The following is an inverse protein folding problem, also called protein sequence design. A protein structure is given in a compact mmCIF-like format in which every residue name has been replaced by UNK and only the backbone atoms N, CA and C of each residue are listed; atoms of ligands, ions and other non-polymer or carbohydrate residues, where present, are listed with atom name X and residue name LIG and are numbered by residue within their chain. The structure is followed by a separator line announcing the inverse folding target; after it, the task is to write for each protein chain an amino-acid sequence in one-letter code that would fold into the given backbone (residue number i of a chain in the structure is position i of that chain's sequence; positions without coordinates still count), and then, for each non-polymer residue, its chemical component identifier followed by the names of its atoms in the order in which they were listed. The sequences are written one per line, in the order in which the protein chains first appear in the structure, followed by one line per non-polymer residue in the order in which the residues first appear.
data_IF_632696693434
#
_entry.id   IF_632696693434
#
_cell.length_a   1.000
_cell.length_b   1.000
_cell.length_c   1.000
_cell.angle_alpha   90.00
_cell.angle_beta   90.00
_cell.angle_gamma   90.00
#
_symmetry.space_group_name_H-M   'P 1'
#
loop_
_entity.id
_entity.type
_entity.pdbx_description
1 polymer ?
#
# COMPACT_ATOMS: atom_id res chain seq x y z
N UNK A 1 72.42 1.74 48.46
CA UNK A 1 71.90 0.55 49.02
C UNK A 1 70.89 0.76 49.27
N UNK A 2 69.28 0.46 48.72
CA UNK A 2 67.95 0.37 48.76
C UNK A 2 67.63 1.92 49.56
N UNK A 3 65.88 2.21 48.44
CA UNK A 3 64.80 1.40 48.01
C UNK A 3 64.30 2.40 47.06
N UNK A 4 63.79 1.81 45.84
CA UNK A 4 62.37 2.41 44.97
C UNK A 4 61.34 1.35 45.74
N UNK A 5 60.36 2.26 45.91
CA UNK A 5 59.17 1.77 45.84
C UNK A 5 57.96 2.94 45.47
N UNK A 6 57.66 2.74 44.61
CA UNK A 6 56.65 3.52 43.72
C UNK A 6 55.39 3.54 44.42
N UNK A 7 54.52 4.95 44.98
CA UNK A 7 53.14 5.15 45.29
C UNK A 7 52.65 4.93 43.97
N UNK A 8 51.81 3.96 43.68
CA UNK A 8 50.98 3.98 42.55
C UNK A 8 49.99 4.40 42.68
N UNK A 9 48.93 5.02 42.36
CA UNK A 9 47.62 5.58 42.61
C UNK A 9 46.42 4.33 41.89
N UNK A 10 46.39 3.55 43.13
CA UNK A 10 44.93 2.47 43.46
C UNK A 10 43.90 3.62 42.78
N UNK A 11 43.55 4.26 41.80
CA UNK A 11 42.22 4.23 41.31
C UNK A 11 41.55 3.54 41.09
N UNK A 12 40.43 2.65 42.18
CA UNK A 12 39.89 1.61 41.11
C UNK A 12 39.12 2.30 40.01
N UNK A 13 39.27 1.51 38.91
CA UNK A 13 38.78 1.80 37.59
C UNK A 13 37.84 0.67 37.64
N UNK A 14 36.39 1.56 38.43
CA UNK A 14 35.07 1.41 38.17
C UNK A 14 35.34 0.93 36.68
N UNK A 15 35.45 0.27 36.14
CA UNK A 15 35.46 -0.41 34.44
C UNK A 15 33.52 -0.63 35.04
N UNK A 16 32.83 0.24 34.73
CA UNK A 16 31.41 -0.14 34.04
C UNK A 16 31.66 -1.10 33.18
N UNK A 17 30.91 -2.41 33.13
CA UNK A 17 31.30 -3.17 31.71
C UNK A 17 29.93 -3.23 31.87
N UNK A 18 29.52 -1.95 31.05
CA UNK A 18 28.22 -2.27 30.43
C UNK A 18 28.73 -3.18 28.81
N UNK A 19 28.54 -4.74 29.70
CA UNK A 19 28.43 -5.45 28.47
C UNK A 19 26.99 -5.10 27.52
N UNK A 20 28.12 -4.78 26.18
CA UNK A 20 27.25 -4.72 25.02
C UNK A 20 26.27 -5.97 25.35
N UNK A 21 24.77 -6.04 24.90
CA UNK A 21 23.62 -6.85 24.97
C UNK A 21 24.16 -8.09 23.77
N UNK A 22 24.23 -8.91 24.91
CA UNK A 22 24.71 -10.06 24.10
C UNK A 22 23.53 -10.27 22.60
N UNK A 23 24.26 -10.21 21.81
CA UNK A 23 22.93 -10.21 20.40
C UNK A 23 22.45 -11.80 20.26
N UNK A 24 21.52 -12.17 20.92
CA UNK A 24 21.01 -13.55 20.78
C UNK A 24 20.71 -13.82 19.36
N UNK A 25 21.58 -14.95 19.06
CA UNK A 25 22.30 -15.82 18.13
C UNK A 25 20.95 -16.33 16.90
N UNK A 26 19.50 -16.26 17.54
CA UNK A 26 18.34 -16.25 16.94
C UNK A 26 18.10 -15.13 16.28
N UNK A 27 18.35 -14.47 16.51
CA UNK A 27 18.33 -12.41 15.31
C UNK A 27 18.88 -12.35 14.72
N UNK A 28 20.41 -12.42 14.57
CA UNK A 28 21.12 -12.40 14.32
C UNK A 28 21.14 -12.66 12.59
N UNK A 29 20.81 -13.64 11.65
CA UNK A 29 20.32 -13.64 10.55
C UNK A 29 18.99 -12.42 10.22
N UNK A 30 18.42 -12.30 10.60
CA UNK A 30 17.37 -10.84 10.70
C UNK A 30 17.92 -9.47 10.45
N UNK A 31 18.63 -9.61 12.03
CA UNK A 31 19.27 -8.18 11.90
C UNK A 31 20.70 -8.08 11.04
N UNK A 32 21.21 -8.72 10.52
CA UNK A 32 22.22 -8.95 9.29
C UNK A 32 21.30 -8.40 7.70
N UNK A 33 19.76 -8.79 7.81
CA UNK A 33 19.65 -8.48 6.63
C UNK A 33 18.96 -7.42 6.52
N UNK A 34 18.21 -6.69 7.90
CA UNK A 34 17.93 -5.55 7.75
C UNK A 34 19.28 -4.58 7.98
N UNK A 35 20.40 -5.04 8.13
CA UNK A 35 21.64 -3.97 8.23
C UNK A 35 21.95 -3.86 6.46
N UNK A 36 21.70 -4.78 5.83
CA UNK A 36 22.37 -5.30 4.89
C UNK A 36 21.23 -4.28 3.68
N UNK A 37 20.20 -4.65 4.16
CA UNK A 37 19.14 -3.47 3.34
C UNK A 37 19.00 -2.31 3.75
N UNK A 38 19.34 -2.01 4.54
CA UNK A 38 19.11 -0.42 4.98
C UNK A 38 20.63 0.02 4.38
N UNK A 39 21.97 -0.76 4.69
CA UNK A 39 23.48 0.03 3.84
C UNK A 39 22.43 0.18 2.48
N UNK A 40 22.17 -0.36 1.81
CA UNK A 40 22.12 -0.51 0.30
C UNK A 40 20.96 0.03 -0.30
N UNK A 41 20.26 0.74 0.82
CA UNK A 41 18.55 1.58 0.17
C UNK A 41 19.45 2.91 0.18
N UNK A 42 18.87 3.51 -0.85
CA UNK A 42 18.91 4.87 -1.55
C UNK A 42 17.78 5.56 -1.33
N UNK A 43 17.26 6.66 -0.53
CA UNK A 43 15.90 7.29 -0.88
C UNK A 43 15.76 7.88 -2.19
N UNK A 44 14.53 7.65 -2.77
CA UNK A 44 14.69 8.06 -3.94
C UNK A 44 14.38 9.51 -3.57
N UNK A 45 14.90 10.13 -5.21
CA UNK A 45 14.92 11.91 -5.02
C UNK A 45 13.93 12.17 -5.44
N UNK A 46 12.42 12.56 -4.19
CA UNK A 46 11.43 12.91 -4.33
C UNK A 46 11.19 13.96 -4.93
N UNK A 47 12.35 14.77 -5.18
CA UNK A 47 11.57 16.29 -6.18
C UNK A 47 11.05 16.75 -7.09
N UNK A 48 11.17 15.61 -7.97
CA UNK A 48 10.92 15.35 -9.34
C UNK A 48 9.50 14.72 -9.61
N UNK A 49 8.67 14.03 -9.06
CA UNK A 49 8.37 12.26 -8.91
C UNK A 49 8.40 11.30 -9.19
N UNK A 50 9.92 11.48 -9.99
CA UNK A 50 10.94 10.05 -10.65
C UNK A 50 10.85 9.13 -9.61
N UNK A 51 10.62 8.99 -8.36
CA UNK A 51 10.27 7.54 -7.64
C UNK A 51 9.85 6.35 -8.28
N UNK A 52 8.95 6.34 -9.31
CA UNK A 52 8.34 5.21 -10.14
C UNK A 52 8.55 5.51 -11.57
N UNK A 53 9.32 6.20 -11.90
CA UNK A 53 9.84 6.33 -13.27
C UNK A 53 10.46 4.87 -13.79
N UNK A 54 11.39 3.82 -13.01
CA UNK A 54 12.10 2.70 -13.40
C UNK A 54 10.97 2.44 -13.53
N UNK A 55 9.78 2.13 -12.77
CA UNK A 55 8.89 0.51 -13.17
C UNK A 55 8.06 1.20 -14.44
N UNK A 56 7.57 2.34 -14.97
CA UNK A 56 7.44 2.80 -16.04
C UNK A 56 8.62 2.53 -17.22
N UNK A 57 9.33 2.35 -16.99
CA UNK A 57 10.69 2.39 -18.09
C UNK A 57 10.61 0.91 -18.25
N UNK A 58 10.62 -0.33 -17.47
CA UNK A 58 10.68 -1.76 -16.96
C UNK A 58 9.17 -1.88 -18.21
N UNK A 59 7.91 -1.59 -17.80
CA UNK A 59 7.06 -1.88 -18.51
C UNK A 59 6.53 -1.40 -19.70
N UNK A 60 7.41 -0.14 -20.11
CA UNK A 60 7.15 0.69 -21.78
C UNK A 60 8.18 -0.30 -22.57
N UNK A 61 9.48 -1.10 -22.03
CA UNK A 61 10.38 -1.42 -22.77
C UNK A 61 10.50 -2.19 -24.30
N UNK A 62 8.98 -3.45 -23.68
CA UNK A 62 8.79 -4.18 -24.49
C UNK A 62 8.44 -3.44 -25.89
N UNK A 63 7.61 -2.58 -25.76
CA UNK A 63 6.98 -1.57 -26.83
C UNK A 63 7.99 -0.56 -27.40
N UNK A 64 9.32 -0.50 -26.96
CA UNK A 64 10.29 0.04 -27.75
C UNK A 64 10.71 0.89 -29.04
N UNK A 65 10.11 -0.60 -29.68
CA UNK A 65 10.34 -0.50 -31.09
C UNK A 65 9.21 0.28 -31.84
N UNK A 66 8.01 0.40 -30.54
CA UNK A 66 7.09 1.44 -31.47
C UNK A 66 5.40 0.04 -31.07
N UNK A 67 4.28 0.34 -31.35
CA UNK A 67 3.18 0.02 -31.35
C UNK A 67 2.41 0.00 -32.72
N UNK A 68 1.94 -0.79 -33.49
CA UNK A 68 1.95 -0.55 -34.12
C UNK A 68 0.25 -0.89 -34.76
N UNK A 69 -0.60 -0.38 -35.69
CA UNK A 69 -2.14 -0.57 -36.09
C UNK A 69 -1.99 -1.88 -35.68
N UNK A 70 -1.87 -2.56 -36.25
CA UNK A 70 -2.45 -3.99 -36.29
C UNK A 70 -2.47 -4.73 -35.38
N UNK A 71 -1.20 -4.33 -34.18
CA UNK A 71 -0.84 -4.63 -33.25
C UNK A 71 -2.46 -4.00 -32.17
N UNK A 72 -2.75 -2.81 -31.84
CA UNK A 72 -3.85 -2.42 -31.71
C UNK A 72 -5.09 -3.01 -31.36
N UNK A 73 -5.28 -3.34 -33.44
CA UNK A 73 -6.60 -4.14 -33.75
C UNK A 73 -6.49 -5.27 -33.20
N UNK A 74 -5.01 -5.90 -33.18
CA UNK A 74 -5.44 -7.02 -32.26
C UNK A 74 -5.61 -7.35 -31.20
N UNK A 75 -4.87 -6.24 -30.07
CA UNK A 75 -5.89 -5.88 -29.04
C UNK A 75 -7.11 -5.72 -28.47
N UNK A 76 -7.95 -5.19 -29.38
CA UNK A 76 -9.37 -4.48 -29.14
C UNK A 76 -9.93 -5.51 -29.87
N UNK A 77 -9.94 -6.72 -30.68
CA UNK A 77 -10.33 -7.30 -31.34
C UNK A 77 -10.82 -8.91 -30.26
N UNK A 78 -9.73 -8.99 -29.36
CA UNK A 78 -9.66 -9.55 -28.05
C UNK A 78 -10.15 -9.06 -26.95
N UNK A 79 -10.76 -8.04 -26.83
CA UNK A 79 -11.62 -7.51 -25.72
C UNK A 79 -10.75 -7.45 -24.12
N UNK A 80 -9.56 -7.26 -24.68
CA UNK A 80 -8.57 -7.21 -23.05
C UNK A 80 -8.53 -6.07 -21.99
N UNK A 81 -9.42 -5.22 -22.73
CA UNK A 81 -10.05 -4.14 -21.48
C UNK A 81 -10.88 -3.06 -22.46
N UNK A 82 -10.96 -1.99 -21.60
CA UNK A 82 -12.00 -0.61 -22.40
C UNK A 82 -10.77 0.18 -23.10
N UNK A 83 -11.17 0.68 -24.58
CA UNK A 83 -10.80 1.07 -25.26
C UNK A 83 -11.18 2.88 -25.53
N UNK A 84 -10.26 3.39 -25.29
CA UNK A 84 -9.75 4.67 -25.20
C UNK A 84 -9.36 5.75 -26.38
N UNK A 85 -9.41 6.65 -26.44
CA UNK A 85 -9.04 7.38 -27.63
C UNK A 85 -8.97 9.30 -27.06
N UNK A 86 -7.73 9.49 -27.48
CA UNK A 86 -7.37 11.19 -26.93
C UNK A 86 -7.20 11.99 -28.16
N UNK A 87 -8.08 12.85 -28.66
CA UNK A 87 -7.98 13.50 -30.19
C UNK A 87 -8.41 15.01 -29.30
N UNK A 88 -7.49 15.67 -30.08
CA UNK A 88 -7.55 17.42 -29.75
C UNK A 88 -7.94 17.42 -28.06
N UNK A 89 -7.24 16.76 -27.39
CA UNK A 89 -7.73 16.91 -26.01
C UNK A 89 -9.26 16.58 -25.69
N UNK A 90 -9.46 15.89 -25.82
CA UNK A 90 -10.96 15.60 -26.02
C UNK A 90 -10.73 13.68 -25.67
N UNK A 91 -11.11 13.24 -24.27
CA UNK A 91 -11.29 11.66 -24.26
C UNK A 91 -12.80 11.14 -25.21
N UNK A 92 -12.47 10.31 -25.92
CA UNK A 92 -13.54 9.27 -25.85
C UNK A 92 -13.19 7.86 -25.92
N UNK A 93 -14.27 6.88 -25.05
CA UNK A 93 -14.18 5.93 -24.92
C UNK A 93 -15.01 4.85 -25.52
N UNK A 94 -15.24 3.67 -26.23
CA UNK A 94 -15.63 2.89 -26.35
C UNK A 94 -17.36 2.69 -25.63
N UNK A 95 -18.58 2.42 -25.81
CA UNK A 95 -19.43 2.38 -24.87
C UNK A 95 -19.59 1.50 -23.88
N UNK A 96 -19.00 0.00 -24.12
CA UNK A 96 -18.80 -0.83 -23.24
C UNK A 96 -17.72 -0.64 -22.46
N UNK A 97 -18.37 -0.50 -21.00
CA UNK A 97 -16.92 -0.75 -19.59
C UNK A 97 -17.88 -1.32 -18.69
N UNK A 98 -17.06 -2.87 -18.43
CA UNK A 98 -17.67 -4.03 -17.86
C UNK A 98 -17.70 -3.59 -16.25
N UNK A 99 -17.12 -2.40 -15.84
CA UNK A 99 -17.03 -2.10 -14.38
C UNK A 99 -16.92 -0.51 -14.49
N UNK A 100 -18.04 -0.11 -14.38
CA UNK A 100 -18.23 1.72 -14.89
C UNK A 100 -18.05 2.72 -13.73
N UNK A 101 -18.00 2.34 -12.49
CA UNK A 101 -17.10 2.86 -11.26
C UNK A 101 -15.25 2.49 -11.20
N UNK A 102 -15.10 1.80 -11.72
CA UNK A 102 -13.61 1.76 -12.40
C UNK A 102 -13.66 2.47 -13.67
N UNK A 103 -14.11 2.74 -14.39
CA UNK A 103 -13.99 3.49 -15.39
C UNK A 103 -13.79 4.90 -15.13
N UNK A 104 -14.90 4.90 -14.12
CA UNK A 104 -14.83 6.66 -13.86
C UNK A 104 -13.93 6.76 -13.27
N UNK A 105 -13.62 6.04 -12.50
CA UNK A 105 -11.99 6.23 -11.46
C UNK A 105 -10.58 6.82 -12.32
N UNK A 106 -10.75 5.78 -13.62
CA UNK A 106 -9.22 6.48 -14.45
C UNK A 106 -9.34 7.48 -15.13
N UNK A 107 -11.18 7.69 -15.65
CA UNK A 107 -11.45 8.87 -15.94
C UNK A 107 -11.09 10.18 -14.99
N UNK A 108 -11.47 10.21 -14.55
CA UNK A 108 -10.79 11.77 -13.01
C UNK A 108 -9.68 11.82 -13.68
N UNK A 109 -8.78 10.80 -13.66
CA UNK A 109 -6.94 11.06 -13.86
C UNK A 109 -6.57 11.32 -15.51
N UNK A 110 -7.46 10.57 -16.34
CA UNK A 110 -6.78 11.07 -17.59
C UNK A 110 -7.99 12.76 -17.96
N UNK A 111 -9.04 12.98 -17.71
CA UNK A 111 -9.47 14.22 -17.51
C UNK A 111 -8.87 15.19 -17.26
N UNK A 112 -8.10 15.20 -16.07
CA UNK A 112 -7.13 16.34 -15.49
C UNK A 112 -5.51 16.27 -16.31
N UNK A 113 -5.50 15.34 -17.08
CA UNK A 113 -4.57 15.54 -17.76
C UNK A 113 -4.23 15.63 -19.10
N UNK A 114 -5.82 15.59 -19.68
CA UNK A 114 -6.35 16.08 -20.94
C UNK A 114 -5.38 17.14 -21.51
N UNK A 115 -5.03 18.23 -21.29
CA UNK A 115 -4.85 19.68 -21.47
C UNK A 115 -3.19 19.56 -22.24
N UNK A 116 -2.38 18.12 -21.42
CA UNK A 116 -1.33 18.12 -21.43
C UNK A 116 -1.17 16.77 -22.45
N UNK A 117 -1.66 16.13 -22.95
CA UNK A 117 -2.16 14.53 -23.40
C UNK A 117 -1.73 14.91 -24.95
N UNK A 118 -1.29 14.31 -25.41
CA UNK A 118 -0.88 14.43 -27.16
C UNK A 118 -2.26 13.18 -27.56
N UNK A 119 -2.61 13.76 -28.77
CA UNK A 119 -3.02 12.58 -29.62
C UNK A 119 -2.74 10.98 -29.05
N UNK A 120 -3.73 10.08 -29.17
CA UNK A 120 -3.18 8.49 -28.10
C UNK A 120 -4.34 7.66 -28.53
N UNK A 121 -4.11 6.52 -28.32
CA UNK A 121 -4.92 5.90 -28.11
C UNK A 121 -4.87 4.41 -27.17
N UNK A 122 -5.64 3.83 -26.14
CA UNK A 122 -4.78 3.15 -24.90
C UNK A 122 -6.14 2.36 -24.79
N UNK A 123 -6.00 1.41 -24.32
CA UNK A 123 -6.49 0.22 -23.73
C UNK A 123 -6.22 -0.37 -22.72
N UNK A 124 -7.29 0.21 -21.90
CA UNK A 124 -7.20 0.10 -20.09
C UNK A 124 -8.26 -1.24 -19.46
N UNK A 125 -7.32 -1.85 -19.23
CA UNK A 125 -7.99 -3.11 -18.62
C UNK A 125 -8.34 -2.65 -16.83
N UNK A 126 -9.57 -3.12 -16.69
CA UNK A 126 -9.98 -2.78 -15.36
C UNK A 126 -9.93 -3.82 -14.98
N UNK A 127 -9.74 -5.14 -15.11
CA UNK A 127 -9.93 -6.23 -14.35
C UNK A 127 -8.69 -6.80 -13.94
N UNK A 128 -8.55 -7.75 -12.79
CA UNK A 128 -7.62 -8.32 -12.29
C UNK A 128 -6.52 -8.83 -13.01
N UNK A 129 -6.15 -8.48 -13.96
CA UNK A 129 -4.82 -9.62 -14.75
C UNK A 129 -3.58 -8.37 -14.71
N UNK A 130 -2.33 -9.00 -14.89
CA UNK A 130 -1.14 -8.76 -15.40
C UNK A 130 -0.68 -7.87 -17.21
N UNK A 131 -1.20 -6.23 -16.51
CA UNK A 131 -0.93 -5.55 -17.89
C UNK A 131 0.32 -4.22 -17.35
N UNK A 132 0.56 -3.59 -18.53
CA UNK A 132 1.43 -2.04 -18.25
C UNK A 132 0.50 -0.87 -17.16
N UNK A 133 1.54 -1.52 -15.79
CA UNK A 133 0.91 -0.73 -14.58
C UNK A 133 0.17 1.19 -14.69
N UNK A 134 -0.86 0.93 -14.02
CA UNK A 134 -1.34 2.40 -13.91
C UNK A 134 -1.74 2.44 -12.57
N UNK A 135 -1.79 3.79 -11.87
CA UNK A 135 -2.45 4.41 -10.56
C UNK A 135 -4.49 3.27 -10.93
N UNK A 136 -4.39 2.56 -9.77
CA UNK A 136 -5.76 1.88 -9.68
C UNK A 136 -6.66 2.80 -9.64
N UNK A 137 -7.83 2.48 -10.41
CA UNK A 137 -9.06 3.77 -10.04
C UNK A 137 -9.87 4.26 -8.56
N UNK A 138 -9.42 2.89 -7.83
CA UNK A 138 -9.63 3.11 -6.17
C UNK A 138 -8.67 4.30 -5.32
N UNK A 139 -7.74 4.61 -6.09
CA UNK A 139 -7.59 6.22 -5.56
C UNK A 139 -8.35 7.27 -5.40
N UNK A 140 -9.49 7.19 -6.53
CA UNK A 140 -10.83 8.03 -6.60
C UNK A 140 -11.92 7.37 -6.30
N UNK A 141 -12.33 6.25 -6.96
CA UNK A 141 -13.37 5.14 -6.59
C UNK A 141 -13.41 3.72 -7.76
N UNK A 142 -14.61 3.06 -7.33
CA UNK A 142 -14.85 1.62 -7.90
C UNK A 142 -13.98 0.96 -7.44
N UNK A 143 -13.62 0.88 -6.14
CA UNK A 143 -12.55 -0.29 -5.28
C UNK A 143 -13.92 -0.65 -4.24
N UNK A 144 -13.65 -1.85 -3.66
CA UNK A 144 -14.32 -3.11 -3.16
C UNK A 144 -15.52 -2.06 -2.31
N UNK A 145 -16.88 -2.33 -2.56
CA UNK A 145 -18.27 -1.95 -1.73
C UNK A 145 -18.47 -2.89 -0.60
N UNK A 146 -17.03 -3.12 0.26
CA UNK A 146 -17.31 -3.30 1.66
C UNK A 146 -18.73 -2.64 2.58
N UNK A 147 -19.57 -3.61 2.83
CA UNK A 147 -20.70 -3.21 3.60
C UNK A 147 -20.79 -3.29 4.99
N UNK A 148 -20.74 -2.71 6.29
CA UNK A 148 -21.14 -1.05 6.09
C UNK A 148 -19.85 -0.59 5.88
N UNK A 149 -18.64 -0.39 5.83
CA UNK A 149 -17.45 0.43 6.43
C UNK A 149 -17.28 1.24 4.49
N UNK A 150 -17.93 0.58 3.19
CA UNK A 150 -17.79 1.32 2.11
C UNK A 150 -18.65 1.13 1.32
N UNK A 151 -19.57 2.19 1.66
CA UNK A 151 -21.04 1.71 0.83
C UNK A 151 -20.79 2.36 -0.51
N UNK A 152 -20.39 3.07 -0.98
CA UNK A 152 -19.85 3.69 -2.31
C UNK A 152 -18.62 2.97 -3.18
N UNK A 153 -18.35 2.10 -1.92
CA UNK A 153 -16.99 1.23 -2.85
C UNK A 153 -15.57 2.53 -1.92
N UNK A 154 -14.75 1.31 -1.88
CA UNK A 154 -13.55 1.80 -1.25
C UNK A 154 -12.81 2.97 -2.57
N UNK A 155 -12.19 4.29 -2.06
CA UNK A 155 -11.90 5.28 -2.65
C UNK A 155 -11.37 6.41 -2.12
N UNK A 156 -11.13 8.00 -2.66
CA UNK A 156 -10.95 8.96 -2.33
C UNK A 156 -9.54 8.85 -1.22
N UNK A 157 -8.44 8.12 -1.59
CA UNK A 157 -6.87 8.33 -1.25
C UNK A 157 -6.59 9.18 -0.54
N UNK A 158 -6.74 10.82 -1.22
CA UNK A 158 -6.30 11.88 -0.66
C UNK A 158 -7.37 12.26 1.46
N UNK A 159 -8.60 11.63 1.15
CA UNK A 159 -9.54 12.06 2.46
C UNK A 159 -8.62 10.39 3.02
N UNK A 160 -8.59 9.76 2.77
CA UNK A 160 -8.41 8.29 3.48
C UNK A 160 -7.29 8.26 4.13
N UNK A 161 -6.03 9.02 3.43
CA UNK A 161 -4.41 9.24 4.10
C UNK A 161 -4.49 10.62 5.50
N UNK A 162 -5.76 11.41 5.22
CA UNK A 162 -5.91 12.58 6.68
C UNK A 162 -6.84 11.67 7.50
N UNK A 163 -7.27 10.50 7.46
CA UNK A 163 -7.96 9.83 8.59
C UNK A 163 -7.03 9.12 8.80
N UNK A 164 -6.25 8.12 8.12
CA UNK A 164 -5.33 7.17 8.77
C UNK A 164 -4.33 7.84 9.64
N UNK A 165 -3.59 9.42 8.85
CA UNK A 165 -2.83 10.25 9.81
C UNK A 165 -3.57 10.42 10.91
N UNK A 166 -4.27 10.60 11.31
CA UNK A 166 -5.14 10.58 12.49
C UNK A 166 -5.21 9.94 13.68
N UNK A 167 -5.96 9.14 12.92
CA UNK A 167 -5.75 7.55 13.72
C UNK A 167 -4.24 7.10 14.24
N UNK A 168 -3.34 7.10 13.44
CA UNK A 168 -1.91 7.03 13.29
C UNK A 168 -1.69 8.05 15.05
N UNK A 169 -1.82 9.00 14.88
CA UNK A 169 -1.40 10.26 15.97
C UNK A 169 -1.87 9.69 17.30
N UNK A 170 -3.43 9.05 17.27
CA UNK A 170 -4.35 8.74 18.62
C UNK A 170 -3.44 7.40 19.16
N UNK A 171 -3.14 6.85 18.47
CA UNK A 171 -2.22 4.75 18.17
C UNK A 171 -0.72 5.10 18.33
N UNK A 172 0.15 5.95 19.18
CA UNK A 172 1.02 5.89 18.95
C UNK A 172 1.80 4.46 19.46
N UNK A 173 3.27 4.29 19.08
CA UNK A 173 4.17 2.87 18.95
C UNK A 173 3.78 2.09 20.03
N UNK A 174 3.91 2.66 21.00
CA UNK A 174 3.86 2.55 22.56
C UNK A 174 2.02 1.77 23.25
N UNK A 175 1.20 2.30 22.15
CA UNK A 175 0.02 1.95 22.79
C UNK A 175 -0.55 0.97 21.84
N UNK A 176 0.69 0.72 20.79
CA UNK A 176 0.01 -0.25 19.89
C UNK A 176 0.36 -1.69 20.40
N UNK A 177 -1.09 -3.09 20.29
CA UNK A 177 -1.44 -4.16 20.91
C UNK A 177 -0.38 -4.76 20.26
N UNK A 178 0.99 -5.59 21.29
CA UNK A 178 1.64 -6.44 20.24
C UNK A 178 0.95 -7.49 20.17
N UNK A 179 0.64 -7.70 19.03
CA UNK A 179 -0.83 -8.80 18.50
C UNK A 179 -0.44 -8.34 16.95
N UNK A 180 -0.32 -9.28 15.91
CA UNK A 180 -0.71 -9.36 14.38
C UNK A 180 -2.37 -9.38 14.24
N UNK A 181 -2.84 -8.07 13.37
CA UNK A 181 -3.85 -8.31 13.30
C UNK A 181 -4.30 -8.62 11.71
N UNK A 182 -5.30 -8.90 11.15
CA UNK A 182 -5.51 -9.05 9.67
C UNK A 182 -7.65 -9.25 9.86
N UNK A 183 -8.38 -8.40 8.99
CA UNK A 183 -9.47 -8.43 8.58
C UNK A 183 -9.26 -8.59 6.62
N UNK A 184 -10.02 -9.78 6.50
CA UNK A 184 -10.53 -10.08 5.07
C UNK A 184 -11.44 -11.10 4.74
N UNK A 185 -11.68 -11.28 3.69
CA UNK A 185 -12.48 -11.89 2.69
C UNK A 185 -11.85 -13.61 2.70
N UNK A 186 -12.06 -14.77 2.81
CA UNK A 186 -11.79 -16.09 2.58
C UNK A 186 -11.38 -15.88 1.25
N UNK A 187 -10.99 -15.14 0.23
CA UNK A 187 -10.68 -15.60 -1.04
C UNK A 187 -9.08 -15.65 -1.43
N UNK A 188 -8.35 -15.70 -0.26
CA UNK A 188 -6.74 -15.28 -0.46
C UNK A 188 -6.51 -16.61 -0.08
N UNK A 189 -5.33 -17.81 -0.08
CA UNK A 189 -4.79 -18.95 0.30
C UNK A 189 -4.19 -17.99 1.51
N UNK A 190 -3.47 -17.07 2.09
CA UNK A 190 -3.21 -16.44 3.20
C UNK A 190 -3.74 -16.59 3.91
N UNK A 191 -5.34 -16.11 3.99
CA UNK A 191 -6.02 -16.05 4.89
C UNK A 191 -6.62 -17.15 6.07
N UNK A 192 -6.59 -18.38 5.14
CA UNK A 192 -6.64 -19.61 5.47
C UNK A 192 -5.38 -20.37 6.19
N UNK A 193 -4.48 -19.42 6.54
CA UNK A 193 -2.57 -19.71 6.59
C UNK A 193 -3.04 -19.39 8.21
N UNK A 194 -3.49 -17.64 7.76
CA UNK A 194 -3.40 -16.89 9.04
C UNK A 194 -5.03 -17.70 9.66
N UNK A 195 -5.84 -18.10 9.80
CA UNK A 195 -7.12 -19.21 10.50
C UNK A 195 -6.44 -19.56 11.17
N UNK A 196 -5.53 -20.63 10.76
CA UNK A 196 -4.47 -21.90 10.96
C UNK A 196 -3.90 -20.99 12.01
N UNK A 197 -3.36 -20.75 11.46
CA UNK A 197 -2.24 -19.72 12.97
C UNK A 197 -2.89 -19.67 13.93
N UNK A 198 -4.35 -18.52 13.85
CA UNK A 198 -4.83 -18.41 15.26
C UNK A 198 -5.86 -19.03 16.11
N UNK A 199 -5.90 -20.57 15.21
CA UNK A 199 -6.63 -21.50 15.61
C UNK A 199 -5.24 -22.07 16.92
N UNK A 200 -4.43 -21.78 16.56
CA UNK A 200 -2.94 -22.78 17.53
C UNK A 200 -3.17 -21.81 18.87
N UNK A 201 -3.25 -22.82 20.06
CA UNK A 201 -3.61 -22.80 21.68
C UNK A 201 -2.40 -21.67 21.75
N UNK A 202 -1.28 -22.17 21.30
CA UNK A 202 -0.16 -21.36 21.43
C UNK A 202 0.38 -19.86 20.97
N UNK A 203 -0.39 -19.72 20.04
CA UNK A 203 0.03 -18.60 19.20
C UNK A 203 -0.79 -17.21 20.32
N UNK A 204 -0.81 -16.73 21.07
CA UNK A 204 -0.93 -15.29 21.91
C UNK A 204 -1.14 -14.24 20.27
N UNK A 205 -0.49 -13.81 19.67
CA UNK A 205 0.16 -13.15 19.04
C UNK A 205 -0.85 -12.67 17.50
N UNK A 206 -1.88 -13.22 17.12
CA UNK A 206 -2.80 -12.98 16.32
C UNK A 206 -4.52 -12.94 16.60
N UNK A 207 -4.62 -11.45 16.67
CA UNK A 207 -6.07 -11.09 16.46
C UNK A 207 -6.46 -11.76 14.92
N UNK A 208 -7.53 -12.30 15.13
CA UNK A 208 -8.64 -12.63 13.88
C UNK A 208 -10.09 -11.95 14.28
N UNK A 209 -10.64 -11.76 13.33
CA UNK A 209 -12.60 -11.36 13.78
C UNK A 209 -13.18 -11.18 12.25
N UNK A 210 -14.51 -11.57 12.43
CA UNK A 210 -15.07 -12.08 11.51
C UNK A 210 -15.53 -10.23 11.26
N UNK A 211 -16.05 -10.46 9.80
CA UNK A 211 -17.22 -9.33 9.75
C UNK A 211 -18.87 -9.09 10.29
N UNK A 212 -18.96 -10.39 10.64
CA UNK A 212 -20.07 -9.88 11.66
C UNK A 212 -19.76 -9.61 12.67
N UNK A 213 -19.09 -10.16 13.65
CA UNK A 213 -19.09 -9.90 14.99
C UNK A 213 -18.58 -8.47 15.48
N UNK A 214 -18.37 -7.44 14.65
CA UNK A 214 -17.95 -5.92 15.28
C UNK A 214 -19.11 -5.47 14.80
N UNK A 215 -20.31 -5.64 14.66
CA UNK A 215 -21.50 -4.94 14.65
C UNK A 215 -22.15 -4.22 15.52
N UNK A 216 -21.72 -4.80 17.11
CA UNK A 216 -22.66 -4.45 17.83
C UNK A 216 -22.25 -3.72 19.37
N UNK A 217 -20.28 -3.74 19.01
CA UNK A 217 -19.19 -3.38 20.34
C UNK A 217 -18.48 -1.85 19.86
N UNK A 218 -18.56 -1.78 18.86
CA UNK A 218 -17.17 -0.86 18.71
C UNK A 218 -17.85 0.51 17.53
N UNK A 219 -18.65 1.02 17.37
CA UNK A 219 -19.50 1.41 16.51
C UNK A 219 -19.75 2.74 17.47
N UNK A 220 -19.84 2.93 18.71
CA UNK A 220 -20.21 3.88 19.53
C UNK A 220 -18.93 4.12 20.40
N UNK A 221 -17.63 3.50 19.67
CA UNK A 221 -16.34 4.42 20.31
C UNK A 221 -15.47 5.16 19.00
N UNK A 222 -15.97 5.17 18.25
CA UNK A 222 -15.42 6.00 17.15
C UNK A 222 -16.27 7.90 17.40
N UNK A 223 -15.27 8.60 17.06
CA UNK A 223 -15.55 9.63 17.14
C UNK A 223 -16.71 9.87 16.06
N UNK A 224 -18.03 10.89 16.38
CA UNK A 224 -19.27 11.06 16.03
C UNK A 224 -18.37 11.94 14.47
N UNK A 225 -17.63 12.44 14.30
CA UNK A 225 -16.97 13.26 13.03
C UNK A 225 -17.33 12.35 11.56
N UNK A 226 -17.23 10.61 12.09
CA UNK A 226 -16.93 10.05 11.05
C UNK A 226 -18.34 9.67 10.32
N UNK A 227 -19.44 9.90 11.31
CA UNK A 227 -20.71 9.55 10.22
C UNK A 227 -21.02 11.11 9.41
N UNK A 228 -20.92 10.24 8.10
CA UNK A 228 -21.37 10.96 6.50
C UNK A 228 -22.79 11.14 7.32
N UNK A 229 -22.86 12.65 7.42
CA UNK A 229 -24.60 12.76 7.57
C UNK A 229 -25.20 12.43 6.31
N UNK A 230 -26.22 11.31 5.96
CA UNK A 230 -27.16 10.56 5.32
C UNK A 230 -27.98 11.71 4.65
N UNK A 231 -28.19 12.81 5.26
CA UNK A 231 -29.02 13.58 4.71
C UNK A 231 -29.15 14.49 3.33
N UNK A 232 -27.83 14.26 2.63
CA UNK A 232 -27.67 14.75 1.51
C UNK A 232 -27.64 14.04 0.21
N UNK A 233 -28.18 12.87 -0.07
CA UNK A 233 -28.79 11.95 -0.98
C UNK A 233 -29.63 11.87 -1.03
N UNK A 234 -30.24 13.31 -2.30
CA UNK A 234 -31.72 13.09 -3.00
C UNK A 234 -31.70 13.03 -4.33
#
# INVERSE_FOLDING_TARGET
MLGVLLIGLFLPQVLSERGTPEVDSRWLHYLNQIHTAVQRHSPPDSHNGTCFYRVLQEDLEPFRSGISRDLMQNVLSRKLGTHYQIINHRLYREEECMFSARCSGVEHFLLELLPNLPDMELVINTSDYNDIMYPAWTFWEGGPAVWPIYPTGLGRWDLMREDLKKAADLWPWEKKIPKGYFRGSSEDFLHTIMKKIASIPLAPVLIMGDFNSVMNTDLDRLPKSTRYDLSMAK
#
